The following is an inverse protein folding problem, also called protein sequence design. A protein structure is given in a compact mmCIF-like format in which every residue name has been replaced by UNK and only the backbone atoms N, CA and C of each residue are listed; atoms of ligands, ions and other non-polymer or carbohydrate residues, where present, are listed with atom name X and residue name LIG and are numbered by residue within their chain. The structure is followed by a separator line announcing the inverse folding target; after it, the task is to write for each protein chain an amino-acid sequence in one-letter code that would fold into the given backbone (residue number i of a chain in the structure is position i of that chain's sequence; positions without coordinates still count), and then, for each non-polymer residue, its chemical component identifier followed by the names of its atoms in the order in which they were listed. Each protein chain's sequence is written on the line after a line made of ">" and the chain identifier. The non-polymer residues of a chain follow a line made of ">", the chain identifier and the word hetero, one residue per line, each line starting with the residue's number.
data_IF_280155645603
#
_entry.id   IF_280155645603
#
_cell.length_a   1.000
_cell.length_b   1.000
_cell.length_c   1.000
_cell.angle_alpha   90.00
_cell.angle_beta   90.00
_cell.angle_gamma   90.00
#
_symmetry.space_group_name_H-M   'P 1'
#
loop_
_entity.id
_entity.type
_entity.pdbx_description
1 polymer ?
#
# COMPACT_ATOMS: atom_id res chain seq x y z
N UNK A 1 -37.80 -8.16 17.85
CA UNK A 1 -37.27 -6.98 17.86
C UNK A 1 -36.61 -6.80 16.30
N UNK A 2 -37.29 -5.67 15.17
CA UNK A 2 -36.92 -6.06 14.18
C UNK A 2 -35.57 -5.32 13.89
N UNK A 3 -34.31 -5.82 13.13
CA UNK A 3 -33.24 -5.10 13.57
C UNK A 3 -33.49 -3.99 12.49
N UNK A 4 -33.25 -2.97 12.65
CA UNK A 4 -33.38 -1.36 12.19
C UNK A 4 -32.45 -1.48 10.65
N UNK A 5 -33.21 -0.91 9.55
CA UNK A 5 -32.17 -1.37 8.16
C UNK A 5 -30.61 -1.15 8.69
N UNK A 6 -30.09 -1.81 8.41
CA UNK A 6 -28.58 -1.87 8.14
C UNK A 6 -28.23 -0.40 7.29
N UNK A 7 -27.65 0.68 7.94
CA UNK A 7 -27.01 1.31 7.04
C UNK A 7 -26.40 1.67 5.91
N UNK A 8 -26.79 1.23 4.72
CA UNK A 8 -25.98 0.92 3.51
C UNK A 8 -24.49 1.24 3.56
N UNK A 9 -23.56 0.23 4.14
CA UNK A 9 -22.10 0.70 3.64
C UNK A 9 -22.62 1.05 2.49
N UNK A 10 -22.05 2.36 1.74
CA UNK A 10 -21.54 2.59 0.67
C UNK A 10 -20.93 1.54 -0.07
N UNK A 11 -21.38 0.83 -0.50
CA UNK A 11 -21.17 -0.41 -2.13
C UNK A 11 -19.98 0.63 -2.33
N UNK A 12 -18.47 0.80 -1.71
CA UNK A 12 -17.07 1.34 -2.57
C UNK A 12 -17.56 0.21 -3.46
N UNK A 13 -17.09 1.01 -4.65
CA UNK A 13 -16.91 -0.38 -6.59
C UNK A 13 -15.58 -1.12 -5.68
N UNK A 14 -15.41 -1.94 -5.76
CA UNK A 14 -14.50 -3.55 -5.72
C UNK A 14 -13.13 -2.13 -6.04
N UNK A 15 -12.24 -2.13 -4.74
CA UNK A 15 -10.99 -1.42 -5.26
C UNK A 15 -9.55 -2.32 -4.71
N UNK A 16 -9.02 -2.22 -5.60
CA UNK A 16 -7.42 -3.10 -5.50
C UNK A 16 -7.02 -2.30 -4.16
N UNK A 17 -5.76 -2.96 -3.54
CA UNK A 17 -5.58 -2.73 -2.19
C UNK A 17 -3.91 -2.41 -2.56
N UNK A 18 -3.42 -1.33 -2.03
CA UNK A 18 -2.00 -0.90 -1.76
C UNK A 18 -1.47 -0.74 -0.68
N UNK A 19 -0.84 -1.79 0.28
CA UNK A 19 -0.72 -1.90 1.46
C UNK A 19 1.01 -1.41 1.75
N UNK A 20 1.26 -0.08 2.58
CA UNK A 20 2.14 0.05 2.90
C UNK A 20 2.77 0.06 4.03
N UNK A 21 3.43 -1.01 4.63
CA UNK A 21 4.22 -1.05 5.71
C UNK A 21 5.59 -0.47 6.21
N UNK A 22 5.48 0.14 6.77
CA UNK A 22 6.89 0.78 7.15
C UNK A 22 7.46 0.74 8.82
N UNK A 23 8.70 0.31 9.05
CA UNK A 23 9.12 -0.01 10.28
C UNK A 23 10.07 0.64 10.06
N UNK A 24 11.00 1.21 11.03
CA UNK A 24 12.36 1.75 11.46
C UNK A 24 13.23 1.15 10.29
N UNK A 25 13.44 0.06 10.67
CA UNK A 25 14.09 -0.88 9.92
C UNK A 25 14.00 -1.43 8.41
N UNK A 26 12.65 -1.18 7.57
CA UNK A 26 12.55 -1.74 6.24
C UNK A 26 11.24 -1.22 5.73
N UNK A 27 11.04 -1.52 4.48
CA UNK A 27 9.47 -0.86 4.03
C UNK A 27 9.08 -2.22 2.84
N UNK A 28 7.98 -2.29 3.08
CA UNK A 28 7.22 -3.66 2.39
C UNK A 28 5.80 -2.60 1.77
N UNK A 29 5.75 -3.22 0.87
CA UNK A 29 4.77 -3.00 -0.42
C UNK A 29 4.02 -4.21 -1.25
N UNK A 30 2.64 -4.17 -0.41
CA UNK A 30 1.99 -5.24 -0.97
C UNK A 30 0.84 -5.17 -1.89
N UNK A 31 0.87 -4.99 -3.27
CA UNK A 31 -0.52 -4.93 -4.04
C UNK A 31 -1.71 -6.11 -4.40
N UNK A 32 -2.79 -6.16 -3.93
CA UNK A 32 -3.96 -7.36 -3.43
C UNK A 32 -4.81 -6.61 -4.86
N UNK A 33 -5.18 -7.40 -5.23
CA UNK A 33 -7.16 -7.87 -5.60
C UNK A 33 -7.94 -7.34 -4.46
N UNK A 34 -9.69 -7.00 -4.74
CA UNK A 34 -10.15 -6.44 -4.00
C UNK A 34 -10.62 -7.69 -3.44
N UNK A 35 -10.62 -8.65 -3.44
CA UNK A 35 -10.79 -10.10 -2.81
C UNK A 35 -9.80 -10.45 -1.63
N UNK A 36 -8.72 -9.25 -1.80
CA UNK A 36 -7.95 -10.17 -0.67
C UNK A 36 -6.37 -10.43 -1.15
N UNK A 37 -6.40 -11.07 -2.35
CA UNK A 37 -5.73 -12.17 -2.99
C UNK A 37 -4.45 -11.54 -3.61
N UNK A 38 -3.26 -11.94 -3.60
CA UNK A 38 -1.78 -11.15 -4.06
C UNK A 38 -2.06 -11.28 -5.49
N UNK A 39 -1.64 -9.91 -6.18
CA UNK A 39 -1.79 -9.77 -7.55
C UNK A 39 -0.24 -10.66 -8.11
N UNK A 40 -0.58 -10.85 -8.69
CA UNK A 40 1.35 -11.63 -9.29
C UNK A 40 2.51 -10.73 -9.77
N UNK A 41 3.68 -11.11 -9.18
CA UNK A 41 4.51 -10.03 -9.01
C UNK A 41 3.77 -8.72 -8.11
N UNK A 42 3.11 -8.85 -6.98
CA UNK A 42 2.55 -7.68 -6.38
C UNK A 42 3.32 -7.47 -4.97
N UNK A 43 4.32 -7.54 -4.91
CA UNK A 43 5.19 -7.57 -3.49
C UNK A 43 6.74 -7.26 -3.63
N UNK A 44 6.54 -6.04 -2.96
CA UNK A 44 7.94 -5.42 -2.65
C UNK A 44 8.39 -5.08 -1.52
N UNK A 45 9.79 -5.08 -1.17
CA UNK A 45 10.74 -4.64 0.14
C UNK A 45 11.74 -4.43 -0.36
N UNK A 46 12.18 -3.87 0.84
CA UNK A 46 13.59 -2.91 0.82
C UNK A 46 15.03 -3.67 0.10
N UNK A 47 14.89 -5.31 0.58
CA UNK A 47 15.71 -6.09 0.34
C UNK A 47 15.25 -6.62 -0.87
N UNK A 48 13.98 -6.74 -1.50
CA UNK A 48 14.36 -6.95 -2.86
C UNK A 48 14.46 -6.02 -3.91
N UNK A 49 14.46 -4.88 -3.39
CA UNK A 49 15.08 -3.73 -4.14
C UNK A 49 16.73 -3.52 -4.26
N UNK A 50 17.20 -4.78 -3.45
CA UNK A 50 18.57 -4.36 -3.48
C UNK A 50 19.12 -3.75 -2.51
N UNK A 51 18.32 -3.05 -1.64
CA UNK A 51 19.18 -2.73 -0.35
C UNK A 51 19.59 -3.68 0.53
N UNK A 52 20.31 -3.24 1.22
CA UNK A 52 20.86 -4.34 2.40
C UNK A 52 21.49 -3.86 3.49
N UNK A 53 21.65 -4.24 4.78
CA UNK A 53 21.69 -3.62 6.14
C UNK A 53 20.89 -2.57 6.25
N UNK A 54 21.54 -1.66 7.17
CA UNK A 54 21.00 -0.04 7.51
C UNK A 54 20.50 0.92 6.32
N UNK A 55 20.88 0.06 5.63
CA UNK A 55 20.45 0.99 3.80
C UNK A 55 18.44 0.49 3.51
N UNK A 56 18.25 -0.49 3.70
CA UNK A 56 16.69 -0.88 3.98
C UNK A 56 15.67 -0.24 4.72
N UNK A 57 16.41 0.49 5.49
CA UNK A 57 15.32 1.79 6.37
C UNK A 57 15.88 3.06 5.78
N UNK A 58 16.26 3.45 4.77
CA UNK A 58 16.52 4.70 4.10
C UNK A 58 15.69 5.39 3.19
N UNK A 59 15.31 6.10 2.92
CA UNK A 59 14.69 7.18 2.32
C UNK A 59 14.35 6.45 0.76
N UNK A 60 15.35 6.23 0.65
CA UNK A 60 15.62 5.51 -1.58
C UNK A 60 15.53 4.33 -1.58
N UNK A 61 15.41 3.17 -0.05
CA UNK A 61 15.01 2.07 -0.60
C UNK A 61 13.24 2.24 -0.50
N UNK A 62 12.72 3.13 0.20
CA UNK A 62 10.83 3.53 0.17
C UNK A 62 10.62 4.00 -1.26
N UNK A 63 11.52 4.88 -1.65
CA UNK A 63 11.14 5.29 -3.29
C UNK A 63 11.13 4.12 -3.80
N UNK A 64 12.40 3.34 -3.88
CA UNK A 64 12.52 2.24 -5.02
C UNK A 64 11.66 1.45 -5.22
N UNK A 65 11.04 0.78 -4.00
CA UNK A 65 10.01 0.42 -3.63
C UNK A 65 8.72 0.34 -4.17
N UNK A 66 8.52 2.11 -4.12
CA UNK A 66 7.21 3.00 -4.83
C UNK A 66 7.17 2.44 -5.95
N UNK A 67 8.48 3.29 -6.65
CA UNK A 67 8.43 3.61 -7.84
C UNK A 67 8.36 1.80 -8.74
N UNK A 68 8.90 1.08 -8.15
CA UNK A 68 8.72 -0.41 -8.96
C UNK A 68 7.15 -0.99 -8.41
N UNK A 69 6.55 -0.31 -7.63
CA UNK A 69 4.86 -1.16 -7.13
C UNK A 69 4.45 -0.53 -8.40
N UNK A 70 4.79 1.39 -8.62
CA UNK A 70 3.35 2.04 -9.90
C UNK A 70 3.91 1.32 -10.95
N UNK A 71 4.68 1.01 -11.53
CA UNK A 71 4.94 0.31 -12.68
C UNK A 71 4.44 -0.98 -12.74
N UNK A 72 4.14 -1.74 -11.79
CA UNK A 72 3.15 -2.54 -11.63
C UNK A 72 1.78 -2.20 -11.92
N UNK A 73 1.43 -1.39 -10.97
CA UNK A 73 -0.06 -0.95 -11.26
C UNK A 73 -0.15 -0.61 -11.98
N UNK A 74 0.51 0.22 -13.29
CA UNK A 74 0.24 0.99 -14.30
C UNK A 74 -0.24 -0.46 -15.49
N UNK A 75 0.77 -1.24 -15.12
CA UNK A 75 0.23 -2.50 -16.43
C UNK A 75 -0.86 -3.35 -15.72
N UNK A 76 -1.39 -3.34 -14.54
CA UNK A 76 -2.72 -3.53 -14.21
C UNK A 76 -3.97 -2.73 -14.67
N UNK A 77 -3.50 -1.33 -15.02
CA UNK A 77 -4.54 -0.13 -15.38
C UNK A 77 -4.59 -0.91 -17.26
N UNK A 78 -3.76 -0.55 -17.37
CA UNK A 78 -3.56 -0.97 -19.12
C UNK A 78 -4.28 -2.28 -19.39
N UNK A 79 -4.10 -3.64 -18.76
CA UNK A 79 -4.35 -4.65 -18.94
C UNK A 79 -5.88 -4.58 -18.87
N UNK A 80 -6.58 -5.01 -20.38
CA UNK A 80 -8.49 -5.01 -20.52
C UNK A 80 -8.51 -6.38 -19.40
N UNK A 81 -9.39 -6.14 -18.46
CA UNK A 81 -10.15 -6.80 -17.86
C UNK A 81 -11.36 -8.00 -18.71
N UNK A 82 -10.44 -9.28 -19.31
CA UNK A 82 -11.07 -9.77 -20.43
C UNK A 82 -12.44 -10.69 -19.93
N UNK A 83 -12.67 -10.69 -18.74
CA UNK A 83 -13.71 -11.51 -18.15
C UNK A 83 -14.72 -11.29 -18.72
N UNK A 84 -15.31 -9.92 -18.86
CA UNK A 84 -16.79 -9.58 -18.95
C UNK A 84 -16.98 -8.76 -19.68
N UNK A 85 -15.95 -8.63 -21.24
CA UNK A 85 -16.30 -7.77 -21.95
C UNK A 85 -16.12 -6.23 -21.39
N UNK A 86 -15.81 -5.53 -20.33
CA UNK A 86 -15.66 -4.35 -20.13
C UNK A 86 -14.65 -4.09 -19.47
N UNK A 87 -13.90 -2.61 -19.72
CA UNK A 87 -12.86 -1.86 -19.16
C UNK A 87 -13.38 -1.96 -17.90
N UNK A 88 -12.48 -2.43 -16.58
CA UNK A 88 -13.07 -1.73 -15.38
C UNK A 88 -11.82 -0.96 -14.82
N UNK A 89 -12.81 0.55 -14.67
CA UNK A 89 -11.14 1.21 -13.71
C UNK A 89 -10.35 0.70 -12.84
N UNK A 90 -9.65 0.26 -12.57
CA UNK A 90 -8.60 -0.08 -11.46
C UNK A 90 -8.81 1.18 -10.29
N UNK A 91 -9.42 1.05 -9.47
CA UNK A 91 -9.33 1.63 -8.46
C UNK A 91 -8.62 1.55 -7.43
N UNK A 92 -7.73 2.39 -6.48
CA UNK A 92 -6.66 2.22 -5.46
C UNK A 92 -7.22 2.28 -4.27
N UNK A 93 -7.17 1.62 -3.37
CA UNK A 93 -6.90 1.92 -1.84
C UNK A 93 -5.56 2.52 -1.19
N UNK A 94 -5.35 3.53 -0.74
CA UNK A 94 -3.36 3.04 -0.22
C UNK A 94 -4.14 2.89 1.26
N UNK A 95 -3.47 2.16 1.94
CA UNK A 95 -3.01 1.61 3.45
C UNK A 95 -1.72 1.64 3.73
N UNK A 96 -2.19 2.95 4.30
CA UNK A 96 -0.65 2.99 5.09
C UNK A 96 -0.46 2.53 6.52
N UNK A 97 0.57 1.48 6.97
CA UNK A 97 0.74 1.15 8.40
C UNK A 97 2.20 1.01 8.28
N UNK A 98 2.39 1.88 10.14
CA UNK A 98 3.68 2.27 10.79
C UNK A 98 3.90 3.53 10.25
N UNK A 99 5.16 3.47 11.03
CA UNK A 99 5.88 5.01 10.59
C UNK A 99 7.14 4.84 10.11
N UNK A 100 8.30 5.63 9.58
CA UNK A 100 9.28 5.54 9.18
C UNK A 100 9.41 6.16 7.76
N UNK A 101 11.09 6.32 7.25
CA UNK A 101 11.61 7.09 5.94
C UNK A 101 10.73 6.35 4.95
N UNK A 102 10.44 5.18 5.02
CA UNK A 102 9.41 4.30 3.50
C UNK A 102 8.10 4.99 3.44
N UNK A 103 7.24 5.44 4.72
CA UNK A 103 6.23 5.90 4.44
C UNK A 103 6.09 7.48 3.68
N UNK A 104 7.30 8.56 4.09
CA UNK A 104 7.01 9.58 3.39
C UNK A 104 7.71 9.23 1.98
N UNK A 105 8.73 8.53 1.91
CA UNK A 105 9.38 8.64 0.21
C UNK A 105 7.74 7.94 -0.16
N UNK A 106 7.36 6.94 -0.50
CA UNK A 106 6.18 6.30 -0.89
C UNK A 106 5.25 7.68 -0.98
N UNK A 107 4.72 8.64 -0.03
CA UNK A 107 3.76 9.50 -0.03
C UNK A 107 4.35 10.80 -1.30
N UNK A 108 5.55 10.91 -1.44
CA UNK A 108 6.22 11.77 -2.02
C UNK A 108 6.25 11.42 -3.67
N UNK A 109 6.79 10.04 -3.58
CA UNK A 109 6.43 9.55 -4.73
C UNK A 109 5.57 9.41 -5.36
N UNK A 110 4.03 8.97 -5.42
CA UNK A 110 2.83 9.82 -5.48
C UNK A 110 2.68 10.93 -6.01
N UNK A 111 3.47 11.78 -5.22
CA UNK A 111 3.45 13.13 -6.08
C UNK A 111 4.51 13.58 -7.45
N UNK A 112 5.59 12.64 -7.80
CA UNK A 112 6.23 12.90 -8.40
C UNK A 112 5.86 12.71 -9.58
N UNK A 113 6.34 13.15 -11.08
CA UNK A 113 5.99 12.43 -12.17
C UNK A 113 6.08 10.58 -12.18
N UNK A 114 6.53 10.62 -11.23
CA UNK A 114 6.67 8.54 -11.39
C UNK A 114 4.85 7.81 -10.66
N UNK A 115 4.27 8.74 -10.16
CA UNK A 115 2.95 8.83 -9.54
C UNK A 115 1.89 9.13 -10.19
N UNK A 116 2.02 10.09 -11.54
CA UNK A 116 1.04 10.93 -12.12
C UNK A 116 -0.28 10.00 -12.90
N UNK A 117 0.60 8.78 -13.60
CA UNK A 117 -0.97 7.95 -14.19
C UNK A 117 -1.30 7.17 -12.95
N UNK A 118 -0.93 7.01 -11.86
CA UNK A 118 -1.62 5.94 -10.77
C UNK A 118 -2.32 7.11 -9.97
N UNK A 119 -1.87 8.31 -9.56
CA UNK A 119 -2.65 9.47 -8.30
C UNK A 119 -4.31 9.76 -9.29
N UNK A 120 -4.61 9.40 -10.04
CA UNK A 120 -6.08 9.53 -10.60
C UNK A 120 -6.85 8.32 -10.36
N UNK A 121 -6.10 7.07 -10.52
CA UNK A 121 -6.95 5.56 -9.76
C UNK A 121 -6.97 5.92 -8.59
N UNK A 122 -6.32 6.91 -7.48
CA UNK A 122 -6.32 6.58 -6.05
C UNK A 122 -7.67 7.24 -5.43
N UNK A 123 -8.49 6.49 -4.73
CA UNK A 123 -10.01 7.02 -4.78
C UNK A 123 -10.09 7.12 -2.98
N UNK A 124 -8.71 6.70 -1.83
CA UNK A 124 -9.10 6.39 -0.53
C UNK A 124 -7.60 6.62 -0.38
N UNK A 125 -7.43 7.06 1.06
CA UNK A 125 -6.00 6.60 1.61
C UNK A 125 -6.41 6.67 3.05
N UNK A 126 -6.28 5.18 3.90
CA UNK A 126 -6.60 5.04 5.09
C UNK A 126 -5.03 5.24 5.90
N UNK A 127 -4.88 5.60 7.02
CA UNK A 127 -3.78 4.81 8.07
C UNK A 127 -4.13 3.46 8.90
N UNK A 128 -3.74 2.55 9.06
CA UNK A 128 -4.16 1.48 9.56
C UNK A 128 -2.89 0.61 10.47
N UNK A 129 -2.15 2.35 11.17
CA UNK A 129 -1.67 1.97 12.03
C UNK A 129 -2.49 1.56 13.61
N UNK A 130 -1.52 0.54 13.90
CA UNK A 130 -2.26 -0.84 15.20
C UNK A 130 -2.02 0.78 16.19
N UNK A 131 -2.31 0.76 16.78
CA UNK A 131 -2.58 1.68 18.29
C UNK A 131 -2.80 0.76 19.70
N UNK A 132 -1.76 0.81 20.23
CA UNK A 132 -1.10 -0.46 21.43
C UNK A 132 -1.96 0.55 22.53
N UNK A 133 -3.14 -0.23 23.64
CA UNK A 133 -3.94 0.15 24.61
C UNK A 133 -3.84 -0.99 25.42
N UNK A 134 -2.80 -0.55 26.55
CA UNK A 134 -2.27 -1.20 27.43
C UNK A 134 -1.91 -2.19 27.15
N UNK A 135 -2.08 -3.50 26.94
CA UNK A 135 -0.99 -4.93 26.95
C UNK A 135 -0.05 -5.36 27.46
N UNK A 136 0.82 -5.97 26.76
CA UNK A 136 2.01 -6.41 27.20
C UNK A 136 3.29 -5.69 27.65
N UNK A 137 3.66 -5.61 28.67
CA UNK A 137 5.05 -4.47 28.79
C UNK A 137 5.88 -4.16 27.12
N UNK A 138 6.47 -3.13 26.62
CA UNK A 138 6.85 -2.69 25.57
C UNK A 138 8.73 -3.09 26.15
N UNK A 139 9.20 -3.75 24.44
CA UNK A 139 10.19 -3.80 24.20
C UNK A 139 11.53 -2.94 24.94
N UNK A 140 12.23 -3.04 26.11
CA UNK A 140 13.03 -2.07 26.27
C UNK A 140 13.84 -1.14 24.92
N UNK A 141 13.72 0.30 25.23
CA UNK A 141 14.48 0.69 24.06
C UNK A 141 16.14 0.63 24.39
N UNK A 142 16.41 0.74 23.42
CA UNK A 142 17.87 0.31 22.53
C UNK A 142 18.87 1.39 23.19
N UNK A 143 20.25 1.15 23.67
CA UNK A 143 20.74 2.33 24.06
C UNK A 143 21.86 2.63 22.76
N UNK A 144 21.53 3.54 22.23
CA UNK A 144 22.65 4.13 21.33
C UNK A 144 23.90 5.00 21.88
#
# INVERSE_FOLDING_TARGET
>A
MQRGPKKDSVEHPESYHLHVYTTSNNCRIVFTYPSGKLVKNGWWTSGSCGFKGANKSSYEAGYQCAVRAFKRIEEEITRPNLKDGGVYPVRLALKFKGFGWGREAVQKAFMTSEGDNIRSSVFSVEDRTPIKIGGTRAKKARRL
#
